data_IF_119988879481
#
_entry.id   IF_119988879481
#
_cell.length_a   1.000
_cell.length_b   1.000
_cell.length_c   1.000
_cell.angle_alpha   90.00
_cell.angle_beta   90.00
_cell.angle_gamma   90.00
#
_symmetry.space_group_name_H-M   'P 1'
#
loop_
_entity.id
_entity.type
_entity.pdbx_description
1 polymer ?
#
# COMPACT_ATOMS: atom_id res chain seq x y z
N UNK A 1 52.66 23.58 23.35
CA UNK A 1 52.69 22.05 23.92
C UNK A 1 51.42 22.08 24.07
N UNK A 2 50.48 21.63 22.85
CA UNK A 2 48.60 21.34 23.39
C UNK A 2 48.39 20.10 24.00
N UNK A 3 47.77 20.70 25.35
CA UNK A 3 47.04 19.89 25.77
C UNK A 3 45.51 18.97 25.12
N UNK A 4 45.41 17.80 24.29
CA UNK A 4 44.05 17.38 23.90
C UNK A 4 43.38 17.07 25.33
N UNK A 5 42.45 17.86 25.33
CA UNK A 5 41.05 17.79 26.29
C UNK A 5 40.49 16.50 26.02
N UNK A 6 40.50 15.59 26.98
CA UNK A 6 39.55 14.28 27.01
C UNK A 6 37.69 14.54 26.63
N UNK A 7 36.80 14.43 25.50
CA UNK A 7 35.88 14.64 25.44
C UNK A 7 35.26 13.85 26.66
N UNK A 8 34.55 14.45 27.71
CA UNK A 8 33.88 14.14 28.62
C UNK A 8 32.65 13.39 27.76
N UNK A 9 32.58 12.42 27.63
CA UNK A 9 31.22 11.33 26.69
C UNK A 9 29.97 11.73 28.29
N UNK A 10 29.29 12.75 28.15
CA UNK A 10 27.91 13.14 29.06
C UNK A 10 27.15 11.93 29.28
N UNK A 11 26.93 11.02 30.36
CA UNK A 11 25.99 10.67 30.66
C UNK A 11 24.88 10.69 29.92
N UNK A 12 24.53 11.99 29.80
CA UNK A 12 23.50 12.42 28.83
C UNK A 12 23.24 11.46 27.62
N UNK A 13 23.41 11.00 26.95
CA UNK A 13 23.55 10.44 25.66
C UNK A 13 23.41 8.74 25.77
N UNK A 14 23.50 8.32 27.43
CA UNK A 14 22.40 6.75 27.83
C UNK A 14 21.05 7.33 27.03
N UNK A 15 20.46 8.12 27.94
CA UNK A 15 19.45 8.49 28.08
C UNK A 15 18.73 8.79 26.85
N UNK A 16 19.54 9.13 25.58
CA UNK A 16 18.91 9.85 24.25
C UNK A 16 18.61 8.50 23.99
N UNK A 17 19.10 7.01 24.01
CA UNK A 17 19.24 5.77 22.94
C UNK A 17 17.68 5.50 23.44
N UNK A 18 17.35 4.60 24.41
CA UNK A 18 16.38 4.65 24.48
C UNK A 18 15.31 5.23 24.07
N UNK A 19 15.29 6.55 24.49
CA UNK A 19 14.07 7.25 23.97
C UNK A 19 13.99 7.04 22.25
N UNK A 20 14.83 7.14 21.62
CA UNK A 20 15.02 7.10 20.02
C UNK A 20 14.82 6.25 19.64
N UNK A 21 15.38 4.67 20.17
CA UNK A 21 14.65 3.34 19.71
C UNK A 21 12.96 3.41 20.35
N UNK A 22 12.71 3.60 21.10
CA UNK A 22 10.78 3.73 21.64
C UNK A 22 10.15 4.79 21.09
N UNK A 23 10.53 6.10 20.54
CA UNK A 23 10.14 6.64 19.02
C UNK A 23 10.22 5.75 17.82
N UNK A 24 11.55 5.42 17.76
CA UNK A 24 11.23 3.89 16.52
C UNK A 24 10.10 3.01 16.46
N UNK A 25 9.84 2.28 17.71
CA UNK A 25 9.06 1.11 18.26
C UNK A 25 7.62 1.84 17.59
N UNK A 26 7.45 3.15 18.72
CA UNK A 26 5.98 3.88 17.95
C UNK A 26 5.75 4.58 16.76
N UNK A 27 6.91 4.44 15.99
CA UNK A 27 6.70 5.09 14.56
C UNK A 27 5.87 4.15 13.95
N UNK A 28 6.25 2.45 14.34
CA UNK A 28 6.08 1.51 13.47
C UNK A 28 4.22 0.57 14.29
N UNK A 29 4.44 1.32 15.01
CA UNK A 29 3.22 0.65 16.53
C UNK A 29 1.72 0.59 15.31
N UNK A 30 1.65 1.54 14.91
CA UNK A 30 0.16 1.26 13.72
C UNK A 30 -0.26 0.34 13.08
N UNK A 31 1.16 -0.27 12.41
CA UNK A 31 1.10 -1.62 11.79
C UNK A 31 1.10 -2.87 12.85
N UNK A 32 1.82 -2.75 13.95
CA UNK A 32 1.62 -4.21 14.33
C UNK A 32 0.41 -4.55 15.13
N UNK A 33 -0.65 -3.80 14.92
CA UNK A 33 -1.95 -3.87 15.65
C UNK A 33 -3.11 -4.99 14.35
N UNK A 34 -2.13 -5.86 13.52
CA UNK A 34 -2.75 -7.04 12.64
C UNK A 34 -4.01 -6.18 12.16
N UNK A 35 -3.96 -4.11 11.93
CA UNK A 35 -5.53 -4.05 11.25
C UNK A 35 -4.75 -3.90 9.65
N UNK A 36 -5.72 -4.39 8.89
CA UNK A 36 -6.03 -4.49 7.23
C UNK A 36 -6.77 -3.54 6.75
N UNK A 37 -5.74 -2.99 5.40
CA UNK A 37 -7.23 -2.62 4.48
C UNK A 37 -5.77 -1.19 3.91
N UNK A 38 -6.47 -0.50 2.79
CA UNK A 38 -5.94 0.35 2.07
C UNK A 38 -6.08 1.58 2.74
N UNK A 39 -6.59 1.81 3.56
CA UNK A 39 -6.51 3.65 4.29
C UNK A 39 -5.69 3.25 5.51
N UNK A 40 -5.27 4.24 5.40
CA UNK A 40 -3.93 4.79 6.22
C UNK A 40 -4.04 5.07 7.68
N UNK A 41 -5.52 5.89 7.53
CA UNK A 41 -6.27 6.39 8.95
C UNK A 41 -7.28 5.38 9.89
N UNK A 42 -7.22 3.89 9.11
CA UNK A 42 -7.46 3.18 9.89
C UNK A 42 -6.43 2.78 10.76
N UNK A 43 -5.14 2.49 10.45
CA UNK A 43 -4.12 1.93 11.61
C UNK A 43 -4.31 3.28 12.72
N UNK A 44 -4.68 4.33 12.76
CA UNK A 44 -3.89 5.43 13.99
C UNK A 44 -2.45 6.24 13.36
N UNK A 45 -2.46 5.89 12.31
CA UNK A 45 -0.83 6.27 11.80
C UNK A 45 -0.54 7.65 12.08
N UNK A 46 -1.59 8.70 11.61
CA UNK A 46 -1.37 10.14 11.36
C UNK A 46 -1.43 10.79 12.88
N UNK A 47 -1.74 10.19 14.13
CA UNK A 47 -2.38 10.45 15.16
C UNK A 47 -1.13 10.00 16.09
N UNK A 48 -0.65 8.63 15.52
CA UNK A 48 0.68 8.12 16.10
C UNK A 48 1.73 9.21 15.42
N UNK A 49 2.22 9.45 14.31
CA UNK A 49 3.02 10.30 13.58
C UNK A 49 3.20 11.49 14.08
N UNK A 50 1.83 12.54 14.43
CA UNK A 50 2.11 13.54 14.70
C UNK A 50 2.42 13.66 16.31
N UNK A 51 2.06 12.51 16.79
CA UNK A 51 2.79 12.68 18.56
C UNK A 51 3.93 12.34 18.88
N UNK A 52 4.83 11.89 17.62
CA UNK A 52 6.45 11.75 18.12
C UNK A 52 7.01 13.02 17.49
N UNK A 53 6.78 13.58 16.30
CA UNK A 53 7.40 14.72 15.68
C UNK A 53 7.17 15.83 16.16
N UNK A 54 8.13 16.93 15.84
CA UNK A 54 8.19 18.10 16.04
C UNK A 54 6.67 18.96 15.10
N UNK A 55 6.60 20.17 15.19
CA UNK A 55 5.75 20.74 14.35
C UNK A 55 5.83 20.92 12.69
N UNK A 56 5.20 20.85 12.01
CA UNK A 56 5.64 21.03 10.51
C UNK A 56 6.07 21.94 9.85
N UNK A 57 6.65 23.01 10.78
CA UNK A 57 7.53 24.07 10.47
C UNK A 57 9.05 23.74 10.28
N UNK A 58 9.13 22.87 11.42
CA UNK A 58 10.49 21.97 11.89
C UNK A 58 10.55 20.44 11.64
N UNK A 59 9.79 19.86 10.98
CA UNK A 59 10.25 18.81 10.85
C UNK A 59 10.38 18.50 9.12
N UNK A 60 11.14 17.58 8.49
CA UNK A 60 12.04 17.19 7.59
C UNK A 60 11.74 15.99 7.91
N UNK A 61 11.75 15.41 6.66
CA UNK A 61 11.99 13.83 6.24
C UNK A 61 12.54 13.91 4.60
N UNK A 62 13.39 13.00 4.68
CA UNK A 62 13.45 11.94 3.59
C UNK A 62 13.00 10.60 3.30
N UNK A 63 12.80 9.98 2.36
CA UNK A 63 12.03 8.95 1.87
C UNK A 63 12.66 8.30 0.46
N UNK A 64 13.43 7.29 0.59
CA UNK A 64 14.01 7.15 -0.59
C UNK A 64 14.87 7.89 -1.20
N UNK A 65 15.39 8.43 -1.12
CA UNK A 65 15.82 10.10 -1.26
C UNK A 65 15.54 11.12 -1.47
N UNK A 66 14.02 11.18 -1.90
CA UNK A 66 13.24 12.07 -2.30
C UNK A 66 13.13 12.79 -0.76
N UNK A 67 13.78 14.40 -0.99
CA UNK A 67 13.29 15.27 0.46
C UNK A 67 11.46 15.78 0.29
N UNK A 68 10.99 15.83 1.75
CA UNK A 68 9.97 16.28 2.01
C UNK A 68 9.44 16.27 3.52
N UNK A 69 8.23 16.52 3.57
CA UNK A 69 7.83 17.00 4.56
C UNK A 69 6.66 15.50 5.23
N UNK A 70 6.49 15.51 6.43
CA UNK A 70 5.15 14.64 7.01
C UNK A 70 4.74 13.98 6.24
N UNK A 71 3.91 14.59 4.90
CA UNK A 71 2.98 13.93 4.13
C UNK A 71 4.08 12.95 3.14
N UNK A 72 5.54 13.14 2.94
CA UNK A 72 5.63 12.59 2.11
C UNK A 72 5.68 11.06 2.75
N UNK A 73 6.08 10.86 3.93
CA UNK A 73 6.21 9.49 4.62
C UNK A 73 4.52 9.08 4.74
N UNK A 74 3.66 10.06 4.91
CA UNK A 74 2.54 8.93 4.61
C UNK A 74 2.02 8.81 3.32
N UNK A 75 2.52 9.34 2.02
CA UNK A 75 2.47 9.13 0.84
C UNK A 75 3.14 7.70 0.39
N UNK A 76 4.07 7.47 0.93
CA UNK A 76 4.78 6.28 0.83
C UNK A 76 3.92 4.86 1.51
N UNK A 77 3.29 5.07 2.90
CA UNK A 77 2.75 4.19 2.96
C UNK A 77 1.36 4.22 2.36
N UNK A 78 1.05 5.44 2.18
CA UNK A 78 -0.51 5.06 1.18
C UNK A 78 -0.33 4.36 -0.04
N UNK A 79 1.17 4.53 -0.39
CA UNK A 79 1.33 3.53 -1.79
C UNK A 79 1.36 2.20 -1.81
N UNK A 80 2.19 1.84 -0.73
CA UNK A 80 2.15 0.17 -0.37
C UNK A 80 0.73 0.09 -0.05
N UNK A 81 -0.07 0.27 0.85
CA UNK A 81 -1.51 0.18 1.38
C UNK A 81 -2.20 -0.04 0.51
N UNK A 82 -2.42 0.66 -0.99
CA UNK A 82 -2.65 -0.03 -1.62
C UNK A 82 -2.88 -1.19 -2.49
N UNK A 83 -2.16 -1.63 -2.55
CA UNK A 83 -1.89 -3.14 -2.61
C UNK A 83 -1.76 -4.30 -1.94
N UNK A 84 -1.34 -3.91 -0.82
CA UNK A 84 -0.07 -4.78 0.39
C UNK A 84 -0.93 -4.65 1.91
N UNK A 85 -0.57 -5.37 2.65
CA UNK A 85 -1.05 -5.29 3.78
C UNK A 85 0.35 -5.40 4.59
N UNK A 86 0.71 -4.11 5.75
CA UNK A 86 1.90 -4.60 6.52
C UNK A 86 1.48 -5.70 7.41
N UNK A 87 1.97 -7.07 7.48
CA UNK A 87 1.63 -8.18 8.59
C UNK A 87 2.45 -8.17 9.64
N UNK A 88 4.05 -7.36 9.82
CA UNK A 88 4.76 -7.71 10.47
C UNK A 88 6.60 -6.96 10.57
N UNK A 89 6.50 -6.31 11.34
CA UNK A 89 7.67 -5.17 11.61
C UNK A 89 8.48 -5.78 12.36
N UNK A 90 9.45 -5.68 12.41
CA UNK A 90 10.81 -6.34 13.26
C UNK A 90 11.62 -5.43 13.53
N UNK A 91 12.00 -4.57 14.24
CA UNK A 91 13.32 -3.83 14.08
C UNK A 91 14.67 -5.02 15.17
N UNK A 92 15.49 -4.40 14.35
CA UNK A 92 17.18 -5.45 14.25
C UNK A 92 17.70 -4.76 15.71
N UNK A 93 18.07 -5.62 16.73
CA UNK A 93 18.36 -5.02 17.96
C UNK A 93 19.92 -4.28 17.57
N UNK A 94 19.95 -3.36 17.79
CA UNK A 94 21.56 -2.76 17.32
C UNK A 94 22.34 -4.28 18.00
N UNK A 95 23.65 -4.64 17.96
CA UNK A 95 24.74 -5.09 18.56
C UNK A 95 25.25 -3.96 19.57
N UNK A 96 25.69 -4.46 20.37
CA UNK A 96 26.08 -3.24 21.66
C UNK A 96 27.43 -2.48 21.10
N UNK A 97 27.96 -2.79 20.00
CA UNK A 97 28.79 -2.25 19.59
C UNK A 97 28.44 -1.33 18.40
N UNK A 98 27.16 -1.63 17.76
CA UNK A 98 26.78 -0.30 16.87
C UNK A 98 26.13 0.65 17.77
N UNK A 99 25.21 0.40 18.56
CA UNK A 99 24.53 1.18 19.34
C UNK A 99 25.93 2.35 19.99
N UNK A 100 27.00 1.85 20.08
CA UNK A 100 28.09 2.42 20.63
C UNK A 100 28.27 3.68 19.69
N UNK A 101 28.28 3.71 18.45
CA UNK A 101 28.38 4.57 17.44
C UNK A 101 27.34 5.67 17.03
N UNK A 102 26.29 4.84 16.46
CA UNK A 102 25.12 5.18 16.20
C UNK A 102 23.80 5.45 16.75
N UNK A 103 23.05 6.10 17.86
CA UNK A 103 22.31 5.38 18.45
C UNK A 103 20.68 6.63 17.73
N UNK A 104 20.69 6.95 16.42
CA UNK A 104 19.89 7.31 16.02
C UNK A 104 19.88 6.49 14.64
N UNK A 105 20.44 5.54 14.20
CA UNK A 105 20.17 4.92 13.38
C UNK A 105 19.65 3.12 13.41
N UNK A 106 18.67 2.95 12.50
CA UNK A 106 17.51 1.88 13.28
C UNK A 106 18.09 0.89 11.92
N UNK A 107 17.93 -0.18 12.02
CA UNK A 107 17.77 -1.55 10.75
C UNK A 107 16.49 -2.28 11.27
N UNK A 108 15.76 -2.58 9.84
CA UNK A 108 14.87 -3.87 10.24
C UNK A 108 14.07 -4.31 9.15
N UNK A 109 13.03 -5.30 9.56
CA UNK A 109 12.21 -6.13 8.39
C UNK A 109 10.89 -5.81 8.84
N UNK A 110 10.13 -5.57 7.24
CA UNK A 110 8.95 -6.06 7.44
C UNK A 110 8.26 -6.52 6.20
N UNK A 111 6.74 -7.15 6.87
CA UNK A 111 6.70 -7.90 5.82
C UNK A 111 5.59 -7.42 4.99
N UNK A 112 5.32 -7.50 3.80
CA UNK A 112 4.35 -7.43 2.63
C UNK A 112 3.54 -8.12 2.25
N UNK A 113 2.43 -8.30 2.63
CA UNK A 113 1.41 -9.53 1.78
C UNK A 113 0.65 -8.66 0.90
N UNK A 114 0.57 -9.12 -0.10
CA UNK A 114 -0.53 -8.95 -1.51
C UNK A 114 -1.77 -9.36 -1.46
N UNK A 115 -2.49 -8.42 -0.45
CA UNK A 115 -3.81 -8.97 -0.13
C UNK A 115 -5.08 -8.57 -1.11
N UNK A 116 -4.58 -7.43 -2.19
CA UNK A 116 -5.89 -6.74 -2.87
C UNK A 116 -5.34 -6.62 -4.14
N UNK A 117 -6.04 -6.22 -4.96
CA UNK A 117 -6.32 -6.15 -6.14
C UNK A 117 -5.85 -4.50 -6.48
N UNK A 118 -4.07 -4.18 -7.21
CA UNK A 118 -3.06 -3.32 -7.23
C UNK A 118 -2.57 -3.18 -8.43
N UNK A 119 -3.15 -2.20 -8.89
CA UNK A 119 -2.70 -1.34 -10.64
C UNK A 119 -3.11 -2.64 -11.70
N UNK A 120 -4.47 -3.54 -11.26
CA UNK A 120 -4.97 -4.52 -12.01
C UNK A 120 -4.50 -5.73 -11.86
N UNK A 121 -3.18 -6.12 -10.86
CA UNK A 121 -2.66 -7.11 -10.57
C UNK A 121 -3.00 -8.09 -9.03
N UNK A 122 -4.01 -8.77 -9.49
CA UNK A 122 -4.51 -9.39 -8.81
C UNK A 122 -4.26 -10.41 -7.34
N UNK A 123 -4.21 -10.43 -6.37
CA UNK A 123 -3.61 -11.14 -5.05
C UNK A 123 -3.93 -13.10 -6.18
N UNK A 124 -3.21 -13.52 -5.31
CA UNK A 124 -3.58 -15.12 -5.76
C UNK A 124 -4.87 -15.52 -4.92
N UNK A 125 -5.91 -15.74 -5.19
CA UNK A 125 -6.79 -15.80 -4.46
C UNK A 125 -6.57 -17.53 -4.02
N UNK A 126 -6.69 -17.23 -2.77
CA UNK A 126 -7.14 -17.99 -1.80
C UNK A 126 -8.53 -18.21 -1.83
N UNK A 127 -8.94 -18.97 -2.32
CA UNK A 127 -10.29 -19.60 -1.91
C UNK A 127 -10.61 -19.73 -1.03
N UNK A 128 -10.80 -18.95 0.13
CA UNK A 128 -11.20 -18.65 1.57
C UNK A 128 -12.68 -18.62 1.19
N UNK A 129 -13.68 -19.90 1.71
CA UNK A 129 -14.66 -20.00 1.40
C UNK A 129 -15.48 -19.00 2.32
N UNK A 130 -15.36 -17.85 2.56
CA UNK A 130 -16.07 -16.88 3.62
C UNK A 130 -17.35 -16.96 2.89
N UNK A 131 -18.59 -18.25 3.15
CA UNK A 131 -19.20 -18.06 3.17
C UNK A 131 -19.73 -17.82 4.35
N UNK A 132 -19.17 -17.35 5.14
CA UNK A 132 -19.96 -17.14 7.27
C UNK A 132 -20.55 -15.66 7.07
N UNK A 133 -21.73 -15.72 6.38
CA UNK A 133 -22.50 -14.58 6.58
C UNK A 133 -22.45 -14.62 7.94
N UNK A 134 -22.13 -13.54 8.59
CA UNK A 134 -22.26 -12.82 10.02
C UNK A 134 -23.83 -12.49 9.71
N UNK A 135 -24.41 -12.98 9.82
CA UNK A 135 -26.00 -12.59 10.39
C UNK A 135 -26.01 -11.51 11.24
N UNK A 136 -26.03 -10.47 11.09
CA UNK A 136 -25.84 -9.05 12.02
C UNK A 136 -27.56 -9.08 12.89
N UNK A 137 -27.77 -9.45 13.87
CA UNK A 137 -28.94 -9.04 14.55
C UNK A 137 -29.41 -7.03 13.88
N UNK A 138 -30.28 -6.61 13.27
CA UNK A 138 -31.19 -5.97 13.03
C UNK A 138 -31.75 -4.85 14.42
N UNK A 139 -30.34 -3.75 14.76
CA UNK A 139 -31.44 -2.99 15.77
C UNK A 139 -31.86 -2.26 14.78
N UNK A 140 -33.33 -2.22 14.61
CA UNK A 140 -34.08 -1.40 14.19
C UNK A 140 -34.29 -0.09 15.00
N UNK A 141 -33.58 1.16 14.46
CA UNK A 141 -34.18 2.82 15.43
C UNK A 141 -35.18 2.95 14.60
N UNK A 142 -36.42 3.29 15.21
CA UNK A 142 -37.36 4.28 14.22
C UNK A 142 -36.91 5.71 13.87
N UNK A 143 -37.35 6.01 12.54
CA UNK A 143 -37.20 7.11 11.66
C UNK A 143 -38.37 7.90 11.98
N UNK A 144 -38.62 9.16 11.91
CA UNK A 144 -39.45 10.12 12.04
C UNK A 144 -39.75 10.52 10.78
N UNK A 145 -41.31 10.30 10.04
CA UNK A 145 -41.57 10.82 8.95
C UNK A 145 -41.42 12.55 8.41
N UNK A 146 -40.90 12.50 6.73
CA UNK A 146 -41.32 13.71 6.24
C UNK A 146 -41.62 13.51 4.69
N UNK A 147 -42.47 13.96 5.13
CA UNK A 147 -43.49 13.65 3.41
C UNK A 147 -43.09 14.67 2.25
N UNK A 148 -43.05 13.79 0.64
CA UNK A 148 -42.65 14.48 -0.50
C UNK A 148 -43.68 15.53 -0.80
N UNK A 149 -43.22 16.12 -1.84
CA UNK A 149 -44.15 15.96 -2.90
C UNK A 149 -43.57 15.29 -4.38
N UNK A 150 -44.45 14.98 -5.56
CA UNK A 150 -44.14 14.11 -6.60
C UNK A 150 -44.05 15.30 -7.80
N UNK A 151 -42.95 15.12 -8.87
CA UNK A 151 -43.41 15.81 -9.87
C UNK A 151 -42.86 14.69 -11.61
N UNK A 152 -43.87 14.47 -12.39
CA UNK A 152 -43.33 13.64 -13.48
C UNK A 152 -42.89 14.48 -14.26
N UNK A 153 -42.01 14.21 -14.83
CA UNK A 153 -42.02 14.62 -16.96
C UNK A 153 -41.76 13.46 -17.37
N UNK A 154 -42.40 12.69 -18.21
CA UNK A 154 -41.91 11.66 -19.23
C UNK A 154 -41.48 12.51 -20.74
N UNK A 155 -40.76 12.24 -21.40
CA UNK A 155 -40.16 12.16 -23.02
C UNK A 155 -39.80 10.95 -23.82
N UNK A 156 -40.67 10.15 -24.04
CA UNK A 156 -39.83 9.18 -25.36
C UNK A 156 -38.99 9.70 -26.20
N UNK A 157 -38.26 9.32 -27.09
CA UNK A 157 -38.06 9.55 -28.38
C UNK A 157 -37.47 8.42 -28.80
N UNK A 158 -38.35 8.07 -30.16
CA UNK A 158 -37.69 6.65 -30.43
C UNK A 158 -36.86 6.63 -31.87
N UNK A 159 -35.53 5.68 -32.29
CA UNK A 159 -34.94 6.16 -33.42
C UNK A 159 -34.45 4.21 -34.00
N UNK A 160 -34.86 3.74 -34.41
CA UNK A 160 -34.34 2.26 -35.12
C UNK A 160 -33.74 2.10 -36.34
N UNK A 161 -33.00 1.16 -36.41
CA UNK A 161 -32.46 0.40 -37.09
C UNK A 161 -31.54 -0.46 -37.29
N UNK A 162 -31.43 -2.02 -36.79
CA UNK A 162 -31.95 -3.23 -38.00
C UNK A 162 -30.57 -3.21 -38.83
N UNK A 163 -30.88 -4.82 -38.90
CA UNK A 163 -29.88 -5.65 -39.23
C UNK A 163 -28.25 -5.58 -39.16
N UNK A 164 -27.95 -6.96 -39.02
CA UNK A 164 -27.82 -8.35 -39.83
C UNK A 164 -27.28 -9.85 -38.97
N UNK A 165 -28.35 -10.68 -39.28
CA UNK A 165 -28.08 -12.32 -39.10
C UNK A 165 -26.84 -12.71 -39.88
N UNK A 166 -26.30 -13.56 -39.05
CA UNK A 166 -25.24 -14.49 -39.80
C UNK A 166 -24.69 -15.54 -38.90
N UNK A 167 -25.87 -16.89 -38.81
CA UNK A 167 -25.65 -18.39 -38.43
C UNK A 167 -24.85 -18.84 -39.00
N UNK A 168 -24.05 -19.36 -38.33
CA UNK A 168 -22.77 -20.93 -39.03
C UNK A 168 -22.77 -22.05 -38.06
N UNK A 169 -24.12 -23.01 -38.38
CA UNK A 169 -23.91 -24.41 -37.44
C UNK A 169 -22.44 -24.96 -37.88
N UNK A 170 -21.63 -25.54 -37.18
CA UNK A 170 -21.17 -26.78 -37.54
C UNK A 170 -20.89 -27.76 -36.26
N UNK A 171 -21.96 -28.76 -36.42
CA UNK A 171 -21.57 -30.33 -35.54
C UNK A 171 -20.28 -31.09 -36.35
N UNK A 172 -19.69 -31.60 -35.32
CA UNK A 172 -19.30 -32.60 -35.41
C UNK A 172 -19.65 -33.73 -33.98
N UNK A 173 -20.47 -34.90 -33.98
CA UNK A 173 -20.40 -36.05 -33.12
C UNK A 173 -19.40 -36.71 -33.63
N UNK A 174 -18.34 -37.22 -32.92
CA UNK A 174 -18.52 -38.98 -32.65
C UNK A 174 -17.77 -39.35 -31.77
N UNK A 175 -18.21 -40.72 -30.80
CA UNK A 175 -18.12 -41.54 -29.63
C UNK A 175 -16.66 -42.40 -29.93
N UNK A 176 -16.09 -42.80 -29.18
CA UNK A 176 -15.56 -44.52 -28.56
C UNK A 176 -15.04 -44.72 -27.04
N UNK A 177 -15.84 -45.32 -26.91
CA UNK A 177 -15.69 -45.51 -25.43
C UNK A 177 -14.51 -46.33 -25.48
N UNK A 178 -13.58 -46.46 -23.70
CA UNK A 178 -12.69 -47.35 -23.71
C UNK A 178 -12.83 -47.03 -22.45
N UNK A 179 -13.43 -48.13 -21.73
CA UNK A 179 -13.46 -48.60 -20.38
C UNK A 179 -12.19 -49.29 -20.09
N UNK A 180 -11.34 -48.39 -19.20
CA UNK A 180 -9.95 -49.06 -18.22
C UNK A 180 -9.91 -48.10 -17.10
N UNK A 181 -10.27 -49.33 -15.83
CA UNK A 181 -10.14 -49.44 -14.73
C UNK A 181 -8.34 -49.32 -14.37
N UNK A 182 -8.24 -47.53 -13.66
CA UNK A 182 -7.13 -47.62 -12.33
C UNK A 182 -7.84 -46.70 -11.39
N UNK A 183 -8.71 -47.49 -10.59
CA UNK A 183 -9.18 -46.33 -9.51
C UNK A 183 -7.97 -46.40 -8.43
N UNK A 184 -7.37 -45.09 -8.11
CA UNK A 184 -6.86 -44.55 -7.36
C UNK A 184 -5.90 -43.21 -7.66
N UNK A 185 -6.17 -42.83 -8.55
CA UNK A 185 -5.39 -41.32 -8.47
C UNK A 185 -6.00 -40.33 -7.24
N UNK A 186 -5.04 -41.19 -6.01
CA UNK A 186 -4.91 -39.94 -5.24
C UNK A 186 -5.40 -38.27 -5.55
N UNK A 187 -6.50 -38.38 -5.11
CA UNK A 187 -7.43 -36.67 -5.30
C UNK A 187 -6.34 -35.79 -4.23
N UNK A 188 -5.15 -35.55 -4.40
CA UNK A 188 -4.90 -34.23 -3.86
C UNK A 188 -5.45 -33.25 -3.64
N UNK A 189 -6.04 -32.97 -2.68
CA UNK A 189 -6.83 -31.47 -2.50
C UNK A 189 -5.61 -30.76 -3.01
N UNK A 190 -5.98 -29.48 -4.11
CA UNK A 190 -5.13 -28.78 -4.16
C UNK A 190 -5.17 -27.82 -3.37
N UNK A 191 -4.40 -27.87 -1.97
CA UNK A 191 -3.93 -26.32 -1.22
C UNK A 191 -4.20 -25.36 -2.05
N UNK A 192 -4.71 -23.92 -1.86
CA UNK A 192 -4.87 -23.32 -2.11
C UNK A 192 -3.10 -22.45 -2.55
N UNK A 193 -2.83 -21.94 -3.72
CA UNK A 193 -1.57 -21.47 -3.02
C UNK A 193 -1.07 -20.30 -2.38
N UNK A 194 -0.18 -20.33 -1.42
CA UNK A 194 0.08 -19.89 -0.42
C UNK A 194 -0.03 -18.28 -1.27
N UNK A 195 -0.39 -17.04 -0.55
CA UNK A 195 -0.43 -15.63 -0.55
C UNK A 195 0.88 -15.12 -0.86
N UNK A 196 1.47 -13.92 -1.69
CA UNK A 196 2.87 -13.60 -1.78
C UNK A 196 3.13 -12.95 -0.66
N UNK A 197 4.03 -13.12 -0.23
CA UNK A 197 4.55 -12.59 1.17
C UNK A 197 6.32 -11.89 0.74
N UNK A 198 6.37 -10.47 0.84
CA UNK A 198 7.24 -9.74 0.52
C UNK A 198 8.24 -9.50 1.65
N UNK A 199 9.38 -9.88 1.99
CA UNK A 199 10.24 -9.32 3.20
C UNK A 199 10.88 -8.42 2.70
N UNK A 200 10.49 -6.72 3.07
CA UNK A 200 11.13 -5.79 2.88
C UNK A 200 12.02 -5.28 3.89
N UNK A 201 14.01 -5.32 3.90
CA UNK A 201 14.49 -4.57 4.59
C UNK A 201 13.88 -2.83 4.45
N UNK A 202 14.30 -2.28 5.46
CA UNK A 202 14.53 -0.90 5.45
C UNK A 202 15.82 -0.61 6.94
N UNK A 203 16.25 1.17 6.78
CA UNK A 203 16.90 1.55 7.46
C UNK A 203 16.71 2.84 7.55
N UNK A 204 16.46 3.42 8.67
CA UNK A 204 15.68 4.86 9.40
C UNK A 204 16.67 5.22 10.02
N UNK A 205 17.32 6.64 9.84
CA UNK A 205 17.71 8.02 10.50
C UNK A 205 16.56 9.03 11.21
N UNK A 206 16.76 8.76 12.59
CA UNK A 206 16.02 9.99 13.31
C UNK A 206 16.92 10.76 13.82
N UNK A 207 16.98 12.20 13.73
CA UNK A 207 17.02 13.75 14.84
C UNK A 207 16.09 14.02 15.17
N UNK A 208 16.05 14.50 16.25
CA UNK A 208 15.24 15.13 16.97
C UNK A 208 15.83 15.62 18.79
N UNK A 209 14.98 15.87 19.39
CA UNK A 209 15.15 15.99 20.84
C UNK A 209 13.82 15.37 21.70
N UNK A 210 13.81 15.55 23.31
CA UNK A 210 12.79 15.03 23.86
C UNK A 210 11.41 15.59 23.44
N UNK A 211 11.69 16.72 22.84
CA UNK A 211 10.08 17.40 22.21
C UNK A 211 9.62 16.52 20.72
N UNK A 212 10.51 15.80 19.98
CA UNK A 212 10.23 14.75 19.24
C UNK A 212 11.18 14.78 18.03
N UNK A 213 10.66 14.29 16.70
CA UNK A 213 11.72 14.16 16.18
C UNK A 213 11.35 15.33 15.27
N UNK A 214 12.40 16.01 15.01
CA UNK A 214 12.49 16.42 13.69
C UNK A 214 13.36 16.72 12.48
N UNK A 215 14.15 15.70 12.24
CA UNK A 215 14.57 15.23 10.50
C UNK A 215 14.06 13.57 10.85
N UNK A 216 13.77 13.16 9.78
CA UNK A 216 13.42 11.64 9.94
C UNK A 216 14.49 11.42 7.96
N UNK A 217 15.19 10.00 8.36
CA UNK A 217 15.61 9.52 6.84
C UNK A 217 15.10 8.01 6.85
N UNK A 218 13.81 7.64 5.88
CA UNK A 218 13.51 6.24 5.85
C UNK A 218 14.16 6.07 4.13
N UNK A 219 14.58 4.63 4.10
CA UNK A 219 14.97 4.09 3.04
C UNK A 219 14.23 2.88 3.06
N UNK A 220 13.09 2.34 2.38
CA UNK A 220 12.63 1.24 2.26
C UNK A 220 12.62 0.98 1.07
N UNK A 221 13.43 -0.07 -0.07
CA UNK A 221 13.48 -0.49 -1.43
C UNK A 221 12.05 -0.82 -1.87
N UNK A 222 10.54 -1.14 -1.23
CA UNK A 222 9.64 -1.97 -0.72
C UNK A 222 9.36 -1.97 -2.50
N UNK A 223 9.29 -1.01 -3.19
CA UNK A 223 8.48 -0.92 -4.94
C UNK A 223 9.28 -1.16 -5.84
N UNK A 224 10.85 -1.32 -5.28
CA UNK A 224 11.52 -2.10 -6.26
C UNK A 224 11.87 -3.39 -6.17
N UNK A 225 11.49 -3.96 -4.89
CA UNK A 225 11.15 -5.57 -4.71
C UNK A 225 9.81 -6.23 -5.34
N UNK A 226 8.63 -5.30 -5.08
CA UNK A 226 7.36 -5.27 -5.85
C UNK A 226 7.56 -5.65 -7.45
N UNK A 227 8.13 -4.37 -7.98
CA UNK A 227 8.43 -4.46 -9.12
C UNK A 227 9.81 -5.56 -9.57
N UNK A 228 10.62 -6.20 -8.89
CA UNK A 228 11.19 -6.79 -9.50
C UNK A 228 10.98 -8.32 -9.12
N UNK A 229 9.57 -8.18 -8.12
CA UNK A 229 9.48 -10.03 -8.09
C UNK A 229 8.77 -10.54 -9.48
N UNK A 230 9.15 -11.72 -9.28
CA UNK A 230 8.43 -12.83 -10.73
C UNK A 230 7.37 -12.85 -11.24
N UNK A 231 6.46 -12.58 -10.02
CA UNK A 231 4.95 -12.21 -9.95
C UNK A 231 4.31 -11.19 -10.81
N UNK A 232 4.98 -9.79 -10.76
CA UNK A 232 4.60 -8.81 -10.53
C UNK A 232 4.42 -8.96 -12.06
N UNK A 233 3.25 -8.09 -13.13
CA UNK A 233 2.95 -8.13 -14.40
C UNK A 233 4.17 -6.95 -14.87
N UNK A 234 4.27 -7.02 -16.50
CA UNK A 234 5.13 -6.46 -16.79
C UNK A 234 4.85 -4.31 -17.08
N UNK A 235 3.24 -4.54 -17.61
CA UNK A 235 2.54 -2.98 -17.19
C UNK A 235 2.77 -2.33 -15.46
N UNK A 236 2.09 -3.40 -14.08
CA UNK A 236 2.40 -2.57 -13.09
C UNK A 236 4.20 -2.20 -12.70
N UNK A 237 4.77 -3.07 -13.66
CA UNK A 237 6.44 -2.96 -13.01
C UNK A 237 6.44 -1.59 -13.57
N UNK A 238 5.90 -1.08 -15.15
CA UNK A 238 6.24 0.11 -15.88
C UNK A 238 5.50 1.08 -15.56
N UNK A 239 4.77 0.96 -14.60
CA UNK A 239 4.01 1.73 -13.41
C UNK A 239 4.58 2.86 -12.16
N UNK A 240 5.02 1.26 -11.75
CA UNK A 240 5.76 1.83 -10.48
C UNK A 240 7.14 2.18 -10.77
N UNK A 241 7.87 1.84 -12.02
CA UNK A 241 9.05 2.81 -12.41
C UNK A 241 9.27 4.15 -13.11
N UNK A 242 7.90 4.76 -13.11
CA UNK A 242 7.21 5.91 -13.96
C UNK A 242 6.55 6.91 -12.50
N UNK A 243 7.63 7.43 -12.04
CA UNK A 243 7.44 8.83 -11.14
C UNK A 243 6.21 9.57 -10.89
N UNK A 244 5.78 9.77 -12.17
CA UNK A 244 4.55 10.70 -12.37
C UNK A 244 3.33 9.96 -11.85
N UNK A 245 3.06 8.74 -12.84
CA UNK A 245 2.29 7.80 -12.26
C UNK A 245 1.95 7.45 -10.57
N UNK A 246 2.82 7.16 -9.97
CA UNK A 246 3.18 6.92 -8.65
C UNK A 246 2.82 8.38 -7.96
N UNK A 247 2.80 9.34 -8.44
CA UNK A 247 2.11 11.10 -7.53
C UNK A 247 0.83 10.67 -8.53
N UNK A 248 0.42 10.31 -9.30
CA UNK A 248 -0.92 10.49 -10.07
C UNK A 248 -1.85 9.45 -8.59
N UNK A 249 -1.40 8.46 -8.24
CA UNK A 249 -1.84 7.36 -7.42
C UNK A 249 -1.51 7.53 -6.10
N UNK A 250 -0.80 8.23 -5.82
CA UNK A 250 -1.31 8.92 -4.57
C UNK A 250 -2.16 9.97 -4.24
N UNK A 251 -2.11 11.30 -5.01
CA UNK A 251 -3.31 11.79 -5.25
C UNK A 251 -4.88 11.38 -5.43
N UNK A 252 -4.82 10.25 -6.34
CA UNK A 252 -6.03 9.43 -6.17
C UNK A 252 -6.83 9.12 -4.82
N UNK A 253 -5.45 8.67 -4.66
CA UNK A 253 -5.89 7.78 -3.05
C UNK A 253 -5.72 8.90 -1.68
N UNK A 254 -5.19 10.24 -1.75
CA UNK A 254 -5.64 11.39 -1.34
C UNK A 254 -7.19 11.83 -1.69
N UNK A 255 -7.34 11.93 -2.64
CA UNK A 255 -8.86 11.88 -3.15
C UNK A 255 -9.59 10.82 -2.62
N UNK A 256 -9.82 10.16 -1.66
CA UNK A 256 -10.06 8.52 -1.66
C UNK A 256 -10.47 8.02 -2.71
N UNK A 257 -9.81 8.03 -3.84
CA UNK A 257 -10.53 6.60 -5.27
C UNK A 257 -10.19 5.67 -4.78
N UNK A 258 -10.87 4.64 -4.89
CA UNK A 258 -10.52 3.70 -4.30
C UNK A 258 -9.40 2.80 -5.01
N UNK A 259 -8.47 1.99 -4.04
CA UNK A 259 -7.83 1.19 -4.88
C UNK A 259 -7.70 0.12 -6.31
N UNK A 260 -9.08 -0.67 -6.05
CA UNK A 260 -9.21 -1.27 -7.03
C UNK A 260 -9.67 -0.72 -8.11
N UNK A 261 -10.14 0.26 -8.40
CA UNK A 261 -10.33 1.01 -9.70
C UNK A 261 -9.45 1.80 -10.22
N UNK A 262 -8.27 1.92 -9.63
CA UNK A 262 -7.13 2.71 -9.57
C UNK A 262 -6.12 1.69 -10.59
N UNK A 263 -6.23 1.54 -11.97
CA UNK A 263 -5.66 0.62 -12.78
C UNK A 263 -4.01 1.39 -13.39
N UNK A 264 -3.23 0.08 -14.05
CA UNK A 264 -2.20 0.73 -14.83
C UNK A 264 -2.44 1.64 -15.84
N UNK A 265 -3.37 0.83 -16.56
CA UNK A 265 -4.14 1.90 -17.97
C UNK A 265 -4.54 2.77 -17.39
N UNK A 266 -5.10 3.29 -16.43
CA UNK A 266 -5.74 4.35 -15.71
C UNK A 266 -4.66 5.53 -15.46
N UNK A 267 -3.62 5.19 -14.73
CA UNK A 267 -2.58 5.86 -14.53
C UNK A 267 -1.57 6.28 -15.53
N UNK A 268 -1.30 5.38 -16.70
CA UNK A 268 -0.47 5.49 -18.05
C UNK A 268 -1.01 6.50 -18.86
N UNK A 269 -2.83 6.53 -18.65
CA UNK A 269 -3.21 7.41 -19.35
C UNK A 269 -3.06 9.05 -19.35
N UNK A 270 -2.58 9.03 -17.79
CA UNK A 270 -3.26 10.33 -16.88
C UNK A 270 -1.73 11.27 -17.60
N UNK A 271 -0.92 10.08 -17.64
CA UNK A 271 0.77 10.73 -17.83
C UNK A 271 0.57 11.25 -19.49
N UNK A 272 0.60 10.75 -20.21
CA UNK A 272 -0.09 10.80 -21.82
C UNK A 272 -0.81 11.92 -22.08
N UNK A 273 -1.92 12.13 -21.30
CA UNK A 273 -2.97 13.63 -21.26
C UNK A 273 -2.02 14.53 -20.63
N UNK A 274 -1.25 14.76 -19.39
CA UNK A 274 -0.09 16.24 -19.63
C UNK A 274 0.75 16.68 -20.02
N UNK A 275 1.20 15.01 -20.83
CA UNK A 275 2.14 15.76 -21.99
C UNK A 275 1.62 16.40 -23.18
N UNK A 276 0.31 15.82 -23.84
CA UNK A 276 -0.27 16.32 -24.96
C UNK A 276 -1.09 17.96 -24.57
N UNK A 277 -1.30 18.39 -22.68
CA UNK A 277 -1.71 19.37 -22.49
C UNK A 277 -0.44 20.22 -22.39
N UNK A 278 0.56 20.07 -21.85
CA UNK A 278 1.75 20.80 -21.98
C UNK A 278 1.96 21.59 -23.16
N UNK A 279 2.34 20.06 -23.97
CA UNK A 279 2.63 20.31 -25.54
C UNK A 279 1.32 21.39 -26.06
N UNK A 280 -0.17 21.43 -26.13
CA UNK A 280 -1.10 22.05 -26.38
C UNK A 280 -1.15 23.89 -26.04
N UNK A 281 -0.65 23.54 -24.57
CA UNK A 281 -0.44 24.92 -23.96
C UNK A 281 1.35 25.41 -24.63
N UNK A 282 1.96 25.15 -25.06
CA UNK A 282 3.33 25.52 -26.37
C UNK A 282 4.45 25.82 -24.59
N UNK A 283 3.83 25.33 -23.71
CA UNK A 283 5.25 24.83 -22.47
C UNK A 283 6.44 23.69 -23.10
N UNK A 284 6.11 22.73 -23.52
CA UNK A 284 6.89 22.21 -24.45
C UNK A 284 7.56 22.46 -25.69
#
# INVERSE_FOLDING_TARGET
MWYTSPYYTSINNVHGRLTMRRVMTRFWSPFCRRITGPDLRAYGFHEVFNSIRTHDDDFTCQVNGQVGDAKLVEDFFILLLCGFNIMDVKLENSSMTDAINDSCNFKGTYTLEHARPFLGWSPTSVNTSSNLKISSPLLSFPTPNCSTPITNTTTNTTAATAFTSGDSNSMNSSSCDGDSDITAVKRRLDAPPPPLLLRVPFTARLEGSERGISHMILRSPALNLVAAHHSCPPAVRSCLQNSDAMQALVRLRRANVRPDIITDKTLMSIGARKEAWSSAMGIL
#
